data_IF_371207324456
#
_entry.id   IF_371207324456
#
_cell.length_a   1.000
_cell.length_b   1.000
_cell.length_c   1.000
_cell.angle_alpha   90.00
_cell.angle_beta   90.00
_cell.angle_gamma   90.00
#
_symmetry.space_group_name_H-M   'P 1'
#
loop_
_entity.id
_entity.type
_entity.pdbx_description
1 polymer ?
#
# COMPACT_ATOMS: atom_id res chain seq x y z
N UNK A 1 -11.81 -10.78 17.30
CA UNK A 1 -12.31 -9.32 17.50
C UNK A 1 -11.50 -8.73 17.08
N UNK A 2 -10.37 -7.99 18.24
CA UNK A 2 -9.74 -7.08 17.92
C UNK A 2 -8.39 -7.67 17.03
N UNK A 3 -8.34 -8.71 17.24
CA UNK A 3 -6.84 -8.99 15.91
C UNK A 3 -7.62 -8.94 14.56
N UNK A 4 -8.80 -9.44 14.13
CA UNK A 4 -9.10 -9.17 12.75
C UNK A 4 -9.67 -7.32 12.27
N UNK A 5 -9.53 -6.68 13.30
CA UNK A 5 -10.00 -5.42 12.91
C UNK A 5 -8.66 -4.76 12.56
N UNK A 6 -7.02 -5.45 13.26
CA UNK A 6 -5.88 -4.96 12.66
C UNK A 6 -5.71 -5.22 11.73
N UNK A 7 -5.87 -6.64 11.37
CA UNK A 7 -5.49 -7.41 10.28
C UNK A 7 -6.27 -6.54 8.85
N UNK A 8 -7.99 -6.21 9.13
CA UNK A 8 -8.09 -5.50 7.78
C UNK A 8 -7.94 -4.20 7.91
N UNK A 9 -7.33 -3.60 8.77
CA UNK A 9 -6.46 -2.48 8.45
C UNK A 9 -5.38 -2.09 8.05
N UNK A 10 -5.10 -3.72 7.52
CA UNK A 10 -3.40 -3.90 6.98
C UNK A 10 -3.97 -4.05 5.68
N UNK A 11 -4.89 -4.36 5.30
CA UNK A 11 -5.00 -4.83 4.16
C UNK A 11 -4.78 -3.33 2.80
N UNK A 12 -4.49 -3.86 1.61
CA UNK A 12 -3.88 -3.06 1.01
C UNK A 12 -5.15 -1.87 -0.28
N UNK A 13 -6.34 -1.94 0.64
CA UNK A 13 -7.57 -1.12 0.24
C UNK A 13 -7.59 0.55 1.04
N UNK A 14 -7.99 1.26 -0.32
CA UNK A 14 -8.42 2.55 0.46
C UNK A 14 -6.74 3.16 0.59
N UNK A 15 -6.08 3.06 0.70
CA UNK A 15 -4.85 4.03 0.04
C UNK A 15 -5.13 4.96 -0.10
N UNK A 16 -4.47 6.31 0.15
CA UNK A 16 -4.38 7.30 -0.93
C UNK A 16 -3.50 6.79 -2.01
N UNK A 17 -3.43 8.03 -2.84
CA UNK A 17 -2.05 8.37 -4.17
C UNK A 17 -0.66 7.98 -3.25
N UNK A 18 -0.42 9.00 -2.48
CA UNK A 18 0.94 9.11 -1.49
C UNK A 18 1.07 7.95 -0.86
N UNK A 19 0.24 7.48 0.03
CA UNK A 19 0.39 6.13 0.60
C UNK A 19 0.73 5.02 0.04
N UNK A 20 0.33 4.83 -1.03
CA UNK A 20 0.25 3.67 -1.92
C UNK A 20 2.03 3.94 -2.59
N UNK A 21 2.52 5.57 -3.02
CA UNK A 21 3.45 5.33 -3.44
C UNK A 21 4.40 5.51 -2.59
N UNK A 22 4.37 5.72 -0.88
CA UNK A 22 5.28 5.47 -0.07
C UNK A 22 5.78 3.87 -0.15
N UNK A 23 5.00 3.00 0.34
CA UNK A 23 4.91 1.55 -0.13
C UNK A 23 5.79 1.43 -1.00
N UNK A 24 5.34 1.98 -2.55
CA UNK A 24 5.82 1.18 -3.52
C UNK A 24 7.15 1.76 -3.77
N UNK A 25 7.97 2.90 -3.02
CA UNK A 25 9.44 3.40 -2.68
C UNK A 25 10.23 2.47 -2.07
N UNK A 26 9.64 1.94 -0.94
CA UNK A 26 10.09 1.57 0.47
C UNK A 26 10.23 -0.21 -0.47
N UNK A 27 9.39 -0.43 -1.23
CA UNK A 27 9.33 -2.49 -1.96
C UNK A 27 10.43 -2.08 -2.97
N UNK A 28 10.84 -1.00 -4.17
CA UNK A 28 11.40 -0.52 -5.27
C UNK A 28 12.85 -0.34 -4.69
N UNK A 29 12.91 1.13 -3.54
CA UNK A 29 14.08 1.82 -3.66
C UNK A 29 14.88 1.38 -2.33
N UNK A 30 14.27 0.36 -1.63
CA UNK A 30 14.47 0.10 -0.56
C UNK A 30 14.38 0.97 0.82
N UNK A 31 14.67 1.04 2.31
CA UNK A 31 14.16 1.77 3.04
C UNK A 31 15.01 2.72 3.35
N UNK A 32 14.31 3.90 3.03
CA UNK A 32 14.60 5.32 2.96
C UNK A 32 15.72 6.18 4.40
N UNK A 33 16.16 6.55 4.63
CA UNK A 33 16.88 7.10 5.87
C UNK A 33 16.44 7.72 7.14
N UNK A 34 15.41 8.71 5.53
CA UNK A 34 14.68 9.61 6.08
C UNK A 34 13.63 9.86 5.21
N UNK A 35 12.32 10.61 6.19
CA UNK A 35 10.97 11.01 5.33
C UNK A 35 11.54 12.39 4.49
N UNK A 36 12.55 12.76 4.46
CA UNK A 36 12.76 13.82 3.48
C UNK A 36 13.51 13.57 2.42
N UNK A 37 14.11 12.36 2.45
CA UNK A 37 14.68 11.51 1.45
C UNK A 37 13.75 10.88 0.49
N UNK A 38 12.45 10.09 1.49
CA UNK A 38 11.55 9.57 0.89
C UNK A 38 10.79 10.71 -0.30
N UNK A 39 10.29 11.98 0.56
CA UNK A 39 9.61 12.69 0.00
C UNK A 39 10.06 13.14 -1.32
N UNK A 40 11.90 13.34 -1.48
CA UNK A 40 12.54 13.51 -2.97
C UNK A 40 12.34 12.47 -3.75
N UNK A 41 12.35 11.16 -3.15
CA UNK A 41 12.37 10.20 -4.16
C UNK A 41 10.87 9.90 -5.13
N UNK A 42 9.89 10.15 -3.84
CA UNK A 42 8.57 10.14 -4.78
C UNK A 42 7.94 11.23 -5.26
N UNK A 43 8.23 12.54 -5.16
CA UNK A 43 7.96 14.16 -5.68
C UNK A 43 6.86 14.18 -5.02
N UNK A 44 6.98 14.77 -3.20
CA UNK A 44 6.29 15.07 -2.45
C UNK A 44 6.46 15.62 -1.52
N UNK A 45 5.92 16.63 -1.08
CA UNK A 45 6.15 17.00 0.03
C UNK A 45 6.30 16.63 1.49
N UNK A 46 7.24 17.00 1.98
CA UNK A 46 7.85 16.43 3.54
C UNK A 46 6.45 15.92 4.44
N UNK A 47 5.24 17.35 4.35
CA UNK A 47 4.68 17.13 5.03
C UNK A 47 3.23 15.92 4.60
N UNK A 48 2.87 15.78 3.06
CA UNK A 48 2.59 14.71 2.83
C UNK A 48 2.80 13.44 3.05
N UNK A 49 4.25 13.27 2.74
CA UNK A 49 5.06 12.08 3.40
C UNK A 49 4.46 12.19 4.91
N UNK A 50 4.69 12.87 5.87
CA UNK A 50 4.75 12.31 7.15
C UNK A 50 3.11 12.37 7.79
N UNK A 51 2.37 12.79 6.99
CA UNK A 51 0.72 12.48 6.82
C UNK A 51 0.42 10.78 6.19
N UNK A 52 1.57 10.51 5.10
CA UNK A 52 1.12 9.00 4.99
C UNK A 52 1.81 8.32 5.64
N UNK A 53 2.82 8.62 6.51
CA UNK A 53 3.59 7.48 6.82
C UNK A 53 2.74 7.30 8.32
N UNK A 54 2.52 8.50 8.85
CA UNK A 54 1.87 8.69 10.27
C UNK A 54 0.49 7.66 10.28
N UNK A 55 0.02 7.74 9.33
CA UNK A 55 -1.43 7.04 8.62
C UNK A 55 -1.14 5.59 8.37
N UNK A 56 -0.40 4.91 7.56
CA UNK A 56 0.34 3.75 7.72
C UNK A 56 0.81 3.00 8.97
N UNK A 57 1.47 3.92 9.52
CA UNK A 57 1.93 3.30 10.64
C UNK A 57 0.20 2.98 11.85
N UNK A 58 -0.35 3.96 11.92
CA UNK A 58 -1.50 3.88 12.65
C UNK A 58 -2.43 2.47 11.99
N UNK A 59 -1.73 2.38 10.85
CA UNK A 59 -2.69 0.91 10.41
C UNK A 59 -1.80 -0.65 10.52
N UNK A 60 -0.47 -0.24 11.10
CA UNK A 60 0.25 -1.60 11.22
C UNK A 60 1.17 -1.86 10.15
N UNK A 61 0.95 -1.14 9.07
CA UNK A 61 1.47 -1.55 8.07
C UNK A 61 3.21 -1.00 7.96
N UNK A 62 3.10 0.23 8.63
CA UNK A 62 4.51 0.56 8.16
C UNK A 62 4.78 0.40 9.89
N UNK A 63 6.24 -0.24 10.10
CA UNK A 63 6.92 -0.06 11.69
C UNK A 63 6.77 1.44 12.60
N UNK A 64 6.70 1.70 13.47
CA UNK A 64 6.84 2.84 14.27
C UNK A 64 8.60 3.37 14.66
N UNK A 65 9.23 2.42 14.30
CA UNK A 65 10.86 3.10 14.53
C UNK A 65 11.58 3.08 13.67
N UNK A 66 11.19 2.63 11.91
CA UNK A 66 11.75 2.49 10.79
C UNK A 66 10.56 2.90 9.99
N UNK A 67 11.32 3.20 8.87
CA UNK A 67 10.55 3.67 7.34
C UNK A 67 10.23 2.41 6.49
N UNK A 68 9.86 1.25 6.83
CA UNK A 68 9.94 0.03 6.43
C UNK A 68 8.44 -0.73 6.81
N UNK A 69 8.08 -1.74 6.15
CA UNK A 69 6.71 -2.65 6.23
C UNK A 69 7.27 -3.28 8.13
N UNK A 70 5.95 -3.33 8.46
CA UNK A 70 5.60 -4.39 10.01
C UNK A 70 5.96 -5.72 9.51
N UNK A 71 6.62 -6.29 10.17
CA UNK A 71 7.19 -7.89 10.07
C UNK A 71 6.08 -8.91 10.02
N UNK A 72 4.74 -9.01 10.11
CA UNK A 72 3.67 -9.44 9.83
C UNK A 72 2.84 -8.87 8.23
N UNK A 73 3.94 -8.24 7.84
CA UNK A 73 3.24 -7.70 6.49
C UNK A 73 3.79 -8.54 5.21
N UNK A 74 3.22 -8.85 4.20
CA UNK A 74 4.00 -9.74 3.67
C UNK A 74 3.85 -8.86 2.14
N UNK A 75 4.99 -8.74 1.61
CA UNK A 75 5.35 -7.71 0.35
C UNK A 75 4.33 -8.40 -0.83
N UNK A 76 3.91 -9.24 -1.32
CA UNK A 76 2.71 -9.66 -2.23
C UNK A 76 1.53 -9.08 -2.06
N UNK A 77 0.88 -8.67 -0.91
CA UNK A 77 -0.09 -7.71 -0.29
C UNK A 77 -0.36 -6.75 -0.68
N UNK A 78 1.25 -6.42 -1.32
CA UNK A 78 0.89 -4.59 -2.21
C UNK A 78 1.57 -5.29 -3.38
N UNK A 79 2.51 -6.02 -3.78
CA UNK A 79 2.29 -6.16 -5.26
C UNK A 79 1.32 -6.01 -6.22
N UNK A 80 1.03 -5.18 -6.61
CA UNK A 80 0.28 -5.28 -7.94
C UNK A 80 -0.26 -6.90 -8.10
N UNK A 81 -1.55 -6.95 -8.12
CA UNK A 81 -1.92 -8.09 -8.62
C UNK A 81 -2.41 -7.44 -10.40
N UNK A 82 -1.88 -8.85 -11.02
CA UNK A 82 -1.78 -8.52 -12.42
C UNK A 82 -3.15 -8.56 -12.57
N UNK A 83 -4.13 -7.56 -13.64
CA UNK A 83 -5.29 -7.50 -13.96
C UNK A 83 -6.12 -8.61 -13.59
N UNK A 84 -7.20 -8.26 -13.06
CA UNK A 84 -8.43 -9.24 -12.70
C UNK A 84 -9.02 -9.38 -14.04
N UNK A 85 -8.26 -10.31 -15.46
CA UNK A 85 -9.61 -10.42 -16.28
C UNK A 85 -10.66 -11.23 -16.26
N UNK A 86 -11.52 -10.52 -16.04
CA UNK A 86 -12.54 -11.42 -15.84
C UNK A 86 -13.51 -11.34 -17.20
N UNK A 87 -13.31 -12.59 -17.68
CA UNK A 87 -13.92 -13.82 -18.55
C UNK A 87 -15.55 -13.62 -18.06
N UNK A 88 -16.40 -12.51 -19.16
CA UNK A 88 -17.74 -12.67 -18.48
C UNK A 88 -18.59 -13.28 -20.02
N UNK A 89 -19.21 -14.25 -19.17
CA UNK A 89 -19.61 -14.96 -20.48
C UNK A 89 -21.00 -14.54 -20.34
N UNK A 90 -21.40 -13.64 -21.42
CA UNK A 90 -22.58 -13.13 -21.77
C UNK A 90 -23.72 -14.02 -22.41
N UNK A 91 -24.41 -15.18 -21.52
CA UNK A 91 -25.20 -16.25 -22.26
C UNK A 91 -26.01 -15.80 -23.22
N UNK A 92 -26.24 -14.43 -23.73
CA UNK A 92 -27.20 -14.24 -24.66
C UNK A 92 -26.46 -14.80 -26.19
N UNK A 93 -27.40 -15.97 -26.49
CA UNK A 93 -27.74 -16.65 -27.58
C UNK A 93 -28.34 -16.15 -28.54
N UNK A 94 -27.53 -14.85 -29.04
CA UNK A 94 -28.07 -14.59 -30.56
C UNK A 94 -28.11 -15.60 -31.43
N UNK A 95 -30.29 -16.07 -31.29
CA UNK A 95 -30.33 -16.94 -32.21
C UNK A 95 -30.79 -15.89 -33.27
N UNK A 96 -30.22 -16.19 -34.51
CA UNK A 96 -31.01 -15.31 -35.86
C UNK A 96 -31.81 -16.25 -36.10
#
# INVERSE_FOLDING_TARGET
SSDQQRMASSLPIGLSTVQRQVIDDILEEGTPRTQAQLARRIGRTRASVHSAVKVLRRRGILRQDILNLASHIHVETFRRSDRLTYQWHDGRRVQA
#
